data_IF_476811034420
#
_entry.id   IF_476811034420
#
_cell.length_a   1.000
_cell.length_b   1.000
_cell.length_c   1.000
_cell.angle_alpha   90.00
_cell.angle_beta   90.00
_cell.angle_gamma   90.00
#
_symmetry.space_group_name_H-M   'P 1'
#
loop_
_entity.id
_entity.type
_entity.pdbx_description
1 polymer ?
#
# COMPACT_ATOMS: atom_id res chain seq x y z
N UNK A 1 -8.78 6.80 21.52
CA UNK A 1 -8.43 8.27 21.12
C UNK A 1 -7.14 8.56 21.00
N UNK A 2 -6.68 8.41 19.56
CA UNK A 2 -5.54 9.43 19.81
C UNK A 2 -5.44 9.73 18.26
N UNK A 3 -4.64 10.51 17.65
CA UNK A 3 -4.10 11.30 16.89
C UNK A 3 -3.59 10.46 15.72
N UNK A 4 -4.20 10.42 14.43
CA UNK A 4 -3.92 9.41 13.35
C UNK A 4 -2.31 9.43 13.15
N UNK A 5 -1.75 8.43 12.58
CA UNK A 5 -0.03 8.23 12.72
C UNK A 5 0.06 6.85 11.82
N UNK A 6 1.14 7.22 10.68
CA UNK A 6 1.53 6.31 9.72
C UNK A 6 2.87 5.69 9.96
N UNK A 7 2.97 4.47 10.39
CA UNK A 7 4.39 3.92 11.10
C UNK A 7 5.34 3.50 9.74
N UNK A 8 6.31 3.21 9.49
CA UNK A 8 6.99 2.70 8.53
C UNK A 8 6.81 1.56 7.62
N UNK A 9 6.32 0.71 8.32
CA UNK A 9 6.30 -0.64 8.33
C UNK A 9 4.57 -0.89 7.88
N UNK A 10 4.23 -0.22 8.01
CA UNK A 10 2.68 -0.45 7.73
C UNK A 10 2.22 -0.23 5.95
N UNK A 11 3.36 0.96 5.55
CA UNK A 11 3.71 0.87 4.04
C UNK A 11 4.18 0.23 3.16
N UNK A 12 4.58 -1.26 3.68
CA UNK A 12 4.77 -2.30 2.98
C UNK A 12 4.03 -3.58 3.96
N UNK A 13 3.49 -3.52 4.31
CA UNK A 13 2.53 -4.53 4.79
C UNK A 13 1.22 -3.88 5.05
N UNK A 14 0.72 -2.99 4.50
CA UNK A 14 -0.76 -2.53 5.05
C UNK A 14 -1.05 -1.86 3.78
N UNK A 15 -0.68 -0.98 3.88
CA UNK A 15 -0.94 -0.12 2.89
C UNK A 15 -0.48 0.08 1.18
N UNK A 16 -1.27 0.37 0.01
CA UNK A 16 -0.59 0.02 -0.97
C UNK A 16 -0.71 1.38 -1.64
N UNK A 17 -0.48 2.12 -2.66
CA UNK A 17 -0.08 3.11 -3.51
C UNK A 17 -0.89 4.26 -3.18
N UNK A 18 -2.26 3.94 -2.67
CA UNK A 18 -2.57 4.88 -1.93
C UNK A 18 -3.02 4.90 -0.43
N UNK A 19 -2.90 6.03 0.58
CA UNK A 19 -3.73 5.60 2.35
C UNK A 19 -5.11 6.44 1.82
N UNK A 20 -6.31 5.06 2.01
CA UNK A 20 -7.58 5.59 1.80
C UNK A 20 -8.27 6.11 3.10
N UNK A 21 -7.90 4.82 3.92
CA UNK A 21 -8.36 4.82 5.91
C UNK A 21 -6.64 4.82 6.73
N UNK A 22 -6.69 5.84 7.28
CA UNK A 22 -5.15 5.53 8.62
C UNK A 22 -6.26 4.65 9.80
N UNK A 23 -5.01 3.51 9.93
CA UNK A 23 -4.86 2.23 10.67
C UNK A 23 -4.75 2.73 11.97
N UNK A 24 -3.69 3.14 12.33
CA UNK A 24 -3.00 3.75 13.52
C UNK A 24 -2.92 4.86 13.89
N UNK A 25 -3.20 4.72 15.51
CA UNK A 25 -3.16 6.20 16.17
C UNK A 25 -2.16 5.90 17.34
N UNK A 26 -1.93 7.36 17.24
CA UNK A 26 -0.57 7.43 18.54
C UNK A 26 -1.62 8.59 19.49
N UNK A 27 -0.74 8.42 20.74
CA UNK A 27 -0.87 9.76 21.80
C UNK A 27 0.53 10.76 21.41
N UNK A 28 1.18 10.07 20.70
CA UNK A 28 2.17 11.12 20.32
C UNK A 28 1.76 12.17 19.34
N UNK A 29 1.98 13.78 19.93
CA UNK A 29 1.97 15.02 19.38
C UNK A 29 3.16 15.68 18.47
N UNK A 30 4.45 15.47 18.58
CA UNK A 30 5.65 16.09 18.18
C UNK A 30 6.62 15.02 17.39
N UNK A 31 5.78 14.93 16.47
CA UNK A 31 5.49 14.26 14.76
C UNK A 31 5.47 14.56 13.86
N UNK A 32 6.58 14.51 12.63
CA UNK A 32 6.17 15.48 11.00
C UNK A 32 5.00 15.22 10.72
N UNK A 33 4.20 16.06 10.73
CA UNK A 33 2.79 15.96 9.82
C UNK A 33 2.57 15.67 7.93
N UNK A 34 1.93 14.96 7.90
CA UNK A 34 1.57 14.67 6.18
C UNK A 34 0.97 16.57 5.80
N UNK A 35 1.07 16.31 4.65
CA UNK A 35 0.60 17.30 3.74
C UNK A 35 -0.02 16.75 2.67
N UNK A 36 -1.29 17.07 2.05
CA UNK A 36 -2.18 16.49 1.05
C UNK A 36 -1.17 16.37 -0.32
N UNK A 37 -0.69 15.31 -0.55
CA UNK A 37 0.08 15.35 -1.70
C UNK A 37 1.42 14.82 -1.65
N UNK A 38 1.95 14.56 -0.20
CA UNK A 38 3.17 14.04 0.06
C UNK A 38 3.37 12.42 -0.58
N UNK A 39 3.90 12.24 -0.67
CA UNK A 39 4.31 10.36 -1.18
C UNK A 39 5.20 9.97 -0.06
N UNK A 40 4.43 8.75 0.68
CA UNK A 40 6.30 8.06 1.75
C UNK A 40 6.38 7.16 0.79
N UNK A 41 7.20 6.59 1.24
CA UNK A 41 8.20 5.13 1.07
C UNK A 41 9.24 5.34 2.49
N UNK A 42 8.75 3.57 2.49
CA UNK A 42 9.80 3.50 3.65
C UNK A 42 11.34 3.27 3.86
N UNK A 43 11.80 4.25 5.32
CA UNK A 43 13.33 4.48 5.02
C UNK A 43 14.17 3.23 5.25
N UNK A 44 13.48 2.22 5.74
CA UNK A 44 14.10 0.47 6.27
C UNK A 44 13.91 -0.38 6.31
N UNK A 45 13.75 -1.79 6.16
CA UNK A 45 13.17 -2.89 6.29
C UNK A 45 14.15 -4.08 7.00
N UNK A 46 13.35 -5.11 7.44
CA UNK A 46 14.29 -5.93 7.78
C UNK A 46 14.04 -6.84 7.08
N UNK A 47 13.43 -7.44 5.61
CA UNK A 47 13.08 -7.97 4.85
C UNK A 47 14.03 -8.21 3.29
N UNK A 48 13.16 -7.41 2.07
CA UNK A 48 14.16 -7.46 1.30
C UNK A 48 14.55 -5.75 0.43
N UNK A 49 15.09 -5.32 0.01
CA UNK A 49 15.34 -4.52 -0.55
C UNK A 49 14.22 -3.69 -1.63
N UNK A 50 13.55 -4.69 -1.91
CA UNK A 50 12.26 -4.46 -2.87
C UNK A 50 11.22 -3.69 -2.02
N UNK A 51 10.83 -4.15 -0.56
CA UNK A 51 10.03 -3.63 0.18
C UNK A 51 9.99 -2.10 -0.11
N UNK A 52 11.34 -1.85 0.53
CA UNK A 52 11.48 -0.25 0.37
C UNK A 52 11.05 0.69 -0.68
N UNK A 53 10.72 -0.11 -1.87
CA UNK A 53 10.49 0.57 -2.99
C UNK A 53 8.65 0.74 -3.50
N UNK A 54 7.83 0.48 -2.04
CA UNK A 54 6.43 0.69 -1.78
C UNK A 54 6.55 2.05 -1.75
N UNK A 55 5.87 3.14 -2.74
CA UNK A 55 5.00 4.49 -2.14
C UNK A 55 3.81 4.37 -2.52
N UNK A 56 3.46 5.33 -0.87
CA UNK A 56 1.82 5.32 -0.84
C UNK A 56 1.99 6.75 -0.93
N UNK A 57 1.10 6.83 -1.82
CA UNK A 57 0.18 8.80 -1.21
C UNK A 57 -0.87 9.12 -0.13
N UNK A 58 0.02 10.18 0.13
CA UNK A 58 -1.55 10.94 1.12
C UNK A 58 -2.27 11.71 0.96
N UNK A 59 -3.58 11.60 1.38
CA UNK A 59 -4.41 12.60 0.60
C UNK A 59 -5.23 13.48 1.77
N UNK A 60 -4.78 13.18 3.06
CA UNK A 60 -5.05 14.42 4.09
C UNK A 60 -3.86 14.60 4.70
N UNK A 61 -4.30 16.13 5.18
CA UNK A 61 -2.92 16.76 6.00
C UNK A 61 -3.29 16.26 7.34
N UNK A 62 -2.04 16.49 8.31
CA UNK A 62 -2.21 16.52 9.37
C UNK A 62 -2.22 15.40 10.55
N UNK A 63 -1.66 14.24 9.66
CA UNK A 63 -1.48 12.82 9.20
C UNK A 63 -0.05 12.72 10.15
N UNK A 64 0.22 12.25 11.52
CA UNK A 64 1.59 11.88 12.17
C UNK A 64 2.74 11.07 11.80
N UNK A 65 3.28 11.21 11.12
CA UNK A 65 4.60 10.47 10.34
C UNK A 65 5.60 10.30 11.38
N UNK A 66 5.39 8.18 11.55
CA UNK A 66 6.56 7.80 12.49
C UNK A 66 7.95 8.24 11.70
N UNK A 67 9.06 7.45 12.26
CA UNK A 67 10.25 7.29 12.30
C UNK A 67 10.57 6.34 10.84
N UNK A 68 11.41 6.90 10.29
CA UNK A 68 11.63 5.63 9.26
C UNK A 68 11.11 5.97 7.99
N UNK A 69 10.56 7.32 7.45
CA UNK A 69 9.85 7.10 6.38
C UNK A 69 10.64 8.49 5.96
N UNK A 70 10.70 8.06 4.83
CA UNK A 70 10.91 9.30 2.88
C UNK A 70 9.82 9.48 3.14
N UNK A 71 9.79 11.19 3.00
CA UNK A 71 8.71 11.85 2.54
C UNK A 71 8.86 12.92 1.30
N UNK A 72 8.01 12.39 0.58
CA UNK A 72 8.77 13.14 -0.59
C UNK A 72 7.06 14.04 -1.06
N UNK A 73 7.61 15.40 -0.68
CA UNK A 73 6.99 16.62 -1.36
C UNK A 73 7.08 16.97 -2.20
N UNK A 74 6.08 17.35 -3.03
CA UNK A 74 6.34 17.31 -4.94
C UNK A 74 6.70 19.37 -4.66
N UNK A 75 7.64 19.64 -5.16
CA UNK A 75 7.69 21.15 -5.63
C UNK A 75 6.48 22.15 -6.36
N UNK A 76 6.28 21.31 -7.53
CA UNK A 76 5.75 21.69 -8.81
C UNK A 76 4.86 20.74 -8.62
N UNK A 77 2.83 21.43 -9.35
CA UNK A 77 1.52 20.63 -9.58
C UNK A 77 2.31 19.60 -9.96
N UNK A 78 2.01 18.15 -9.26
CA UNK A 78 2.25 16.98 -9.51
C UNK A 78 1.33 16.05 -8.76
N UNK A 79 0.41 14.75 -9.49
CA UNK A 79 -0.37 13.68 -9.11
C UNK A 79 0.41 13.14 -7.90
N UNK A 80 -0.25 13.03 -6.73
CA UNK A 80 0.61 12.13 -5.70
C UNK A 80 0.18 10.21 -6.00
N UNK A 81 -0.79 10.20 -6.34
CA UNK A 81 -0.96 9.31 -6.60
C UNK A 81 -0.21 8.21 -8.12
N UNK A 82 -0.46 9.12 -9.07
CA UNK A 82 0.53 8.66 -10.35
C UNK A 82 1.77 8.08 -9.47
N UNK A 83 2.47 9.52 -8.72
CA UNK A 83 4.02 9.21 -8.37
C UNK A 83 3.89 7.97 -7.62
N UNK A 84 3.15 7.95 -7.13
CA UNK A 84 3.03 6.49 -6.06
C UNK A 84 3.18 5.52 -7.21
N UNK A 85 2.15 5.05 -7.73
CA UNK A 85 1.97 4.23 -9.00
C UNK A 85 3.71 3.71 -9.66
N UNK A 86 4.20 5.27 -9.81
CA UNK A 86 5.06 5.15 -10.95
C UNK A 86 6.39 4.88 -10.32
N UNK A 87 6.80 5.18 -8.71
CA UNK A 87 7.69 4.31 -8.03
C UNK A 87 7.57 2.94 -7.51
N UNK A 88 6.45 2.68 -7.18
CA UNK A 88 6.24 1.69 -6.53
C UNK A 88 6.11 0.19 -7.67
N UNK A 89 5.89 0.74 -9.14
CA UNK A 89 6.04 -0.20 -10.25
C UNK A 89 7.33 -0.28 -11.41
N UNK A 90 7.26 0.62 -11.71
CA UNK A 90 8.40 1.52 -12.32
C UNK A 90 9.64 1.44 -12.26
N UNK A 91 9.60 1.79 -11.15
CA UNK A 91 10.92 2.52 -10.24
C UNK A 91 11.53 1.49 -8.87
N UNK A 92 10.28 0.10 -9.13
CA UNK A 92 10.92 -0.65 -7.93
C UNK A 92 12.39 -1.41 -7.54
N UNK A 93 12.69 -1.79 -8.76
CA UNK A 93 14.09 -1.90 -8.69
C UNK A 93 15.12 -1.01 -8.65
N UNK A 94 15.15 0.10 -9.26
CA UNK A 94 16.18 1.22 -9.04
C UNK A 94 15.95 1.96 -7.37
N UNK A 95 15.11 1.70 -6.84
CA UNK A 95 14.95 1.94 -5.57
C UNK A 95 15.53 0.88 -4.52
N UNK A 96 14.89 -0.02 -5.14
CA UNK A 96 15.54 -1.22 -4.01
C UNK A 96 17.06 -1.49 -4.29
N UNK A 97 17.85 -1.02 -5.09
CA UNK A 97 19.29 -1.17 -5.39
C UNK A 97 19.78 -0.31 -4.81
N UNK A 98 19.33 0.85 -4.52
CA UNK A 98 19.64 2.12 -3.59
C UNK A 98 19.59 1.38 -2.03
N UNK A 99 19.33 0.47 -1.67
CA UNK A 99 19.33 -0.02 -0.29
C UNK A 99 20.87 -0.30 0.20
N UNK A 100 21.18 -0.06 1.38
CA UNK A 100 22.32 -0.20 1.96
C UNK A 100 22.19 -0.92 3.37
N UNK A 101 22.87 -1.89 3.32
CA UNK A 101 22.69 -2.61 4.56
C UNK A 101 23.06 -4.08 4.63
N UNK A 102 22.72 -5.07 5.78
CA UNK A 102 22.78 -6.44 5.27
C UNK A 102 21.82 -7.04 6.21
N UNK A 103 21.36 -6.92 8.03
CA UNK A 103 20.37 -7.28 8.61
C UNK A 103 18.91 -6.22 8.85
N UNK A 104 19.24 -5.05 8.39
CA UNK A 104 18.56 -3.53 8.02
C UNK A 104 19.06 -2.97 6.77
N UNK A 105 17.81 -3.29 6.31
CA UNK A 105 18.30 -2.34 4.61
C UNK A 105 17.82 -0.78 4.70
N UNK A 106 18.41 -0.19 4.28
CA UNK A 106 18.13 1.48 4.49
C UNK A 106 18.47 2.33 2.94
N UNK A 107 17.26 3.08 2.84
CA UNK A 107 17.22 3.97 1.69
C UNK A 107 17.23 5.54 2.11
N UNK A 108 18.30 6.38 1.92
CA UNK A 108 18.30 7.91 1.78
C UNK A 108 17.50 8.77 1.27
N UNK A 109 16.93 9.68 1.57
CA UNK A 109 15.86 10.44 0.82
C UNK A 109 16.92 11.41 -0.16
N UNK A 110 18.60 11.56 0.29
CA UNK A 110 19.36 11.66 -0.92
C UNK A 110 19.83 10.61 -2.11
N UNK A 111 19.36 9.95 -1.71
CA UNK A 111 19.53 8.51 -3.48
C UNK A 111 18.04 8.59 -3.47
N UNK A 112 17.41 8.85 -3.25
CA UNK A 112 15.92 8.79 -3.72
C UNK A 112 15.94 10.44 -4.76
N UNK A 113 15.99 11.21 -4.34
CA UNK A 113 16.73 12.89 -5.00
C UNK A 113 17.02 12.20 -6.30
N UNK A 114 17.86 11.46 -6.45
CA UNK A 114 18.62 11.03 -8.05
C UNK A 114 18.52 10.22 -8.02
N UNK A 115 16.56 9.56 -8.44
CA UNK A 115 15.83 8.81 -9.19
C UNK A 115 15.11 10.02 -10.36
N UNK A 116 15.81 9.60 -11.56
CA UNK A 116 15.26 9.98 -12.80
C UNK A 116 13.58 9.66 -13.17
N UNK A 117 13.05 10.65 -12.79
CA UNK A 117 11.63 10.11 -13.23
C UNK A 117 11.01 10.50 -14.15
N UNK A 118 10.35 9.65 -15.27
CA UNK A 118 9.50 10.18 -16.67
C UNK A 118 8.33 10.71 -16.25
N UNK A 119 7.36 12.34 -16.25
CA UNK A 119 6.47 12.01 -16.08
C UNK A 119 5.50 12.74 -17.15
N UNK A 120 4.58 13.12 -17.70
CA UNK A 120 3.88 13.80 -18.04
C UNK A 120 3.72 15.03 -17.38
N UNK A 121 3.87 16.03 -18.89
CA UNK A 121 4.08 17.53 -18.22
C UNK A 121 2.39 17.90 -17.92
N UNK A 122 1.44 17.07 -18.61
CA UNK A 122 0.11 17.80 -17.84
C UNK A 122 -0.17 17.36 -16.50
N UNK A 123 -0.75 17.90 -15.82
CA UNK A 123 -1.19 17.35 -14.55
C UNK A 123 -2.81 17.02 -14.82
N UNK A 124 -3.40 17.15 -15.46
CA UNK A 124 -4.73 16.08 -16.15
C UNK A 124 -4.16 15.03 -16.57
N UNK A 125 -3.38 14.86 -17.12
CA UNK A 125 -2.61 13.17 -17.90
C UNK A 125 -2.47 12.65 -16.83
N UNK A 126 -1.67 12.81 -15.75
CA UNK A 126 -1.29 12.72 -14.53
C UNK A 126 -2.17 11.95 -13.80
N UNK A 127 -3.55 12.78 -13.29
CA UNK A 127 -4.21 12.39 -12.83
C UNK A 127 -5.57 11.36 -13.32
N UNK A 128 -5.36 11.48 -15.03
CA UNK A 128 -6.70 10.28 -15.81
C UNK A 128 -5.74 9.12 -15.54
N UNK A 129 -4.00 9.09 -15.56
CA UNK A 129 -3.79 7.42 -15.39
C UNK A 129 -3.89 7.42 -14.06
N UNK A 130 -3.65 8.02 -12.85
CA UNK A 130 -3.76 7.92 -11.52
C UNK A 130 -5.47 7.44 -11.45
N UNK A 131 -6.67 8.01 -11.74
CA UNK A 131 -7.67 7.52 -11.63
C UNK A 131 -7.68 5.99 -11.92
N UNK A 132 -7.50 5.61 -13.27
CA UNK A 132 -7.56 4.47 -14.50
C UNK A 132 -6.61 3.36 -13.23
N UNK A 133 -5.37 3.40 -12.92
CA UNK A 133 -4.85 2.69 -12.25
C UNK A 133 -5.47 2.56 -10.69
N UNK A 134 -6.16 3.43 -10.32
CA UNK A 134 -6.95 3.10 -8.52
C UNK A 134 -8.56 2.34 -8.94
N UNK A 135 -8.91 2.43 -10.04
CA UNK A 135 -9.60 1.36 -10.13
C UNK A 135 -9.79 0.23 -10.58
N UNK A 136 -8.64 0.28 -11.20
CA UNK A 136 -7.87 -1.00 -11.31
C UNK A 136 -7.67 -2.08 -10.12
N UNK A 137 -6.73 -1.53 -9.20
CA UNK A 137 -6.97 -1.77 -7.64
C UNK A 137 -7.98 -1.90 -6.79
N UNK A 138 -9.06 -1.35 -7.00
CA UNK A 138 -10.46 -1.08 -6.22
C UNK A 138 -10.91 -2.46 -6.72
N UNK A 139 -11.10 -3.03 -8.06
CA UNK A 139 -11.65 -3.75 -8.33
C UNK A 139 -10.90 -4.94 -8.08
N UNK A 140 -9.47 -5.24 -8.13
CA UNK A 140 -8.46 -6.60 -7.59
C UNK A 140 -9.01 -6.54 -6.29
N UNK A 141 -9.04 -5.46 -5.05
CA UNK A 141 -9.07 -5.52 -3.66
C UNK A 141 -10.63 -6.34 -3.79
N UNK A 142 -11.78 -5.88 -4.47
CA UNK A 142 -13.37 -6.52 -4.49
C UNK A 142 -12.78 -8.05 -4.85
N UNK A 143 -12.22 -8.17 -5.67
CA UNK A 143 -12.00 -9.71 -6.35
C UNK A 143 -11.33 -10.34 -5.45
N UNK A 144 -10.25 -10.04 -4.22
CA UNK A 144 -9.84 -11.00 -3.45
C UNK A 144 -10.60 -11.12 -2.13
N UNK A 145 -11.18 -9.87 -2.44
CA UNK A 145 -12.43 -10.18 -0.63
C UNK A 145 -13.09 -11.21 -1.04
N UNK A 146 -14.45 -11.60 -2.41
CA UNK A 146 -14.70 -12.54 -2.82
C UNK A 146 -14.20 -13.91 -3.01
N UNK A 147 -12.93 -13.97 -3.29
CA UNK A 147 -12.24 -14.93 -3.53
C UNK A 147 -12.07 -15.51 -1.67
N UNK A 148 -11.73 -14.46 -1.32
CA UNK A 148 -11.50 -15.12 0.41
C UNK A 148 -12.95 -15.34 0.87
N UNK A 149 -14.19 -15.19 0.30
CA UNK A 149 -15.65 -15.38 0.94
C UNK A 149 -15.87 -16.63 0.56
N UNK A 150 -15.57 -17.16 -0.99
CA UNK A 150 -15.41 -18.18 -1.40
C UNK A 150 -14.96 -19.62 -0.74
N UNK A 151 -13.34 -19.25 -0.30
CA UNK A 151 -12.79 -19.98 0.19
C UNK A 151 -13.27 -20.26 1.66
N UNK A 152 -13.69 -19.49 2.53
CA UNK A 152 -14.36 -19.49 3.59
C UNK A 152 -15.36 -20.82 3.53
N UNK A 153 -16.78 -20.06 2.29
CA UNK A 153 -17.54 -21.49 2.50
C UNK A 153 -17.38 -22.16 2.17
N UNK A 154 -16.17 -22.56 1.27
CA UNK A 154 -15.49 -23.82 0.58
C UNK A 154 -15.32 -24.53 2.29
N UNK A 155 -14.43 -24.16 3.04
CA UNK A 155 -14.14 -24.84 4.26
C UNK A 155 -15.64 -24.96 5.29
N UNK A 156 -16.61 -24.36 5.22
CA UNK A 156 -17.53 -24.46 5.68
C UNK A 156 -18.39 -25.41 5.43
N UNK A 157 -18.38 -25.54 3.87
CA UNK A 157 -18.87 -26.76 3.36
C UNK A 157 -18.37 -28.23 4.11
N UNK A 158 -17.12 -28.06 3.28
CA UNK A 158 -16.46 -29.25 3.84
C UNK A 158 -16.81 -30.06 5.27
N UNK A 159 -16.54 -29.20 6.00
CA UNK A 159 -17.06 -29.48 7.65
C UNK A 159 -18.23 -30.00 7.42
N UNK A 160 -19.54 -29.94 7.07
CA UNK A 160 -20.49 -30.26 7.36
C UNK A 160 -20.76 -31.44 6.39
N UNK A 161 -20.54 -31.66 5.40
CA UNK A 161 -20.73 -32.75 3.95
C UNK A 161 -19.57 -33.58 4.16
N UNK A 162 -18.09 -33.36 4.73
CA UNK A 162 -17.70 -35.04 4.86
C UNK A 162 -17.50 -35.32 6.20
N UNK A 163 -17.56 -34.44 7.00
CA UNK A 163 -18.32 -35.22 8.68
C UNK A 163 -19.76 -35.83 8.47
N UNK A 164 -20.84 -35.65 7.73
CA UNK A 164 -21.89 -36.57 7.82
C UNK A 164 -23.05 -35.49 8.54
N UNK A 165 -22.52 -34.15 8.69
CA UNK A 165 -23.71 -33.24 9.51
C UNK A 165 -24.69 -32.92 8.96
N UNK A 166 -23.81 -32.59 7.29
CA UNK A 166 -25.45 -32.67 6.63
C UNK A 166 -25.39 -33.04 5.57
N UNK A 167 -26.27 -33.96 5.39
CA UNK A 167 -26.36 -35.10 3.25
C UNK A 167 -26.83 -34.39 2.80
N UNK A 168 -26.25 -34.53 1.29
CA UNK A 168 -26.68 -34.10 -0.14
C UNK A 168 -27.74 -35.04 -0.22
N UNK A 169 -28.81 -34.56 -1.32
CA UNK A 169 -29.61 -35.31 -1.87
C UNK A 169 -29.36 -35.90 -2.96
N UNK A 170 -29.54 -37.23 -3.06
CA UNK A 170 -28.71 -37.99 -4.63
C UNK A 170 -30.82 -38.76 -5.01
N UNK A 171 -30.94 -37.93 -6.58
CA UNK A 171 -31.88 -38.75 -7.06
C UNK A 171 -33.37 -38.91 -6.03
N UNK A 172 -33.45 -37.70 -5.25
CA UNK A 172 -34.20 -37.28 -4.30
C UNK A 172 -34.36 -38.37 -2.66
N UNK A 173 -32.96 -39.21 -2.75
CA UNK A 173 -32.94 -39.56 -1.36
C UNK A 173 -32.09 -38.74 -1.08
N UNK A 174 -32.36 -39.02 0.69
CA UNK A 174 -31.28 -38.19 1.57
C UNK A 174 -30.03 -39.51 1.86
N UNK A 175 -29.04 -39.44 1.06
CA UNK A 175 -27.86 -40.40 1.70
C UNK A 175 -27.58 -39.78 2.64
#
# INVERSE_FOLDING_TARGET
NGNKCVLYGELYTHYGEVIHEVKSRTREINSVKSIKGDVLIPASTTTTGIDLANATAVLEDDILLGGDINILRPKKATDAIFIAHLLTHIKKFEIARKGQGITIIHVYGKDLANLDVLTPKDLKEQQKIAIVLTNADKEIELLEQQLANFQQEKKALMQVLLTGKKRVVVDGEVI
#
